data_IF_644411942361
#
_entry.id   IF_644411942361
#
_cell.length_a   1.000
_cell.length_b   1.000
_cell.length_c   1.000
_cell.angle_alpha   90.00
_cell.angle_beta   90.00
_cell.angle_gamma   90.00
#
_symmetry.space_group_name_H-M   'P 1'
#
loop_
_entity.id
_entity.type
_entity.pdbx_description
1 polymer ?
#
# COMPACT_ATOMS: atom_id res chain seq x y z
N UNK A 1 2.60 17.37 4.89
CA UNK A 1 2.10 16.82 4.09
C UNK A 1 0.36 16.41 3.71
N UNK A 2 -0.14 15.92 5.02
CA UNK A 2 -1.12 15.45 5.19
C UNK A 2 -2.48 17.08 4.84
N UNK A 3 -2.04 18.12 5.39
CA UNK A 3 -2.65 19.34 5.31
C UNK A 3 -2.47 19.93 3.86
N UNK A 4 -1.31 19.61 3.19
CA UNK A 4 -1.54 20.04 2.00
C UNK A 4 -2.23 19.38 0.78
N UNK A 5 -2.24 18.00 1.48
CA UNK A 5 -2.88 16.99 0.40
C UNK A 5 -4.49 17.42 0.46
N UNK A 6 -4.82 17.68 1.96
CA UNK A 6 -6.41 18.32 1.55
C UNK A 6 -6.34 19.63 1.04
N UNK A 7 -6.00 20.37 1.34
CA UNK A 7 -5.75 21.71 0.63
C UNK A 7 -5.58 21.73 -1.02
N UNK A 8 -5.24 20.56 -2.07
CA UNK A 8 -5.08 20.35 -2.94
C UNK A 8 -6.71 19.36 -3.41
N UNK A 9 -7.11 18.82 -2.62
CA UNK A 9 -8.37 17.98 -3.21
C UNK A 9 -9.58 18.94 -2.60
N UNK A 10 -9.58 19.72 -1.76
CA UNK A 10 -10.06 21.48 -1.80
C UNK A 10 -10.22 22.26 -3.13
N UNK A 11 -9.00 22.03 -3.47
CA UNK A 11 -8.95 23.31 -4.65
C UNK A 11 -9.55 22.95 -5.83
N UNK A 12 -9.28 21.60 -5.90
CA UNK A 12 -10.13 20.79 -6.88
C UNK A 12 -11.75 20.64 -6.58
N UNK A 13 -12.09 20.37 -5.72
CA UNK A 13 -13.42 20.52 -5.41
C UNK A 13 -13.96 21.60 -5.61
N UNK A 14 -13.72 22.89 -5.34
CA UNK A 14 -13.99 24.14 -5.99
C UNK A 14 -13.55 24.73 -6.91
N UNK A 15 -13.19 23.76 -8.06
CA UNK A 15 -13.24 24.21 -9.52
C UNK A 15 -13.67 23.85 -10.25
N UNK A 16 -14.68 24.52 -11.07
CA UNK A 16 -15.93 24.54 -11.98
C UNK A 16 -15.68 24.40 -13.30
N UNK A 17 -13.22 24.38 -13.52
CA UNK A 17 -13.23 24.53 -14.87
C UNK A 17 -12.75 23.27 -15.44
N UNK A 18 -12.05 21.78 -14.45
CA UNK A 18 -12.14 20.81 -14.73
C UNK A 18 -12.72 19.55 -14.19
N UNK A 19 -12.85 18.82 -14.47
CA UNK A 19 -13.51 17.48 -14.49
C UNK A 19 -12.61 16.98 -13.90
N UNK A 20 -12.55 15.91 -12.57
CA UNK A 20 -11.37 15.27 -11.92
C UNK A 20 -12.14 14.07 -11.24
N UNK A 21 -11.23 13.31 -10.96
CA UNK A 21 -11.40 12.31 -10.09
C UNK A 21 -9.89 12.09 -8.88
N UNK A 22 -10.06 11.80 -7.82
CA UNK A 22 -9.03 11.94 -6.85
C UNK A 22 -9.11 10.93 -5.72
N UNK A 23 -7.90 9.93 -5.59
CA UNK A 23 -7.76 8.90 -5.21
C UNK A 23 -6.89 8.95 -3.53
N UNK A 24 -7.41 8.52 -2.82
CA UNK A 24 -6.70 8.40 -1.68
C UNK A 24 -5.92 6.89 -1.75
N UNK A 25 -4.73 6.87 -1.87
CA UNK A 25 -4.36 5.60 -2.30
C UNK A 25 -3.45 5.07 -0.64
N UNK A 26 -3.79 3.52 -0.89
CA UNK A 26 -3.25 3.15 0.43
C UNK A 26 -1.32 2.98 0.43
N UNK A 27 -0.72 2.59 0.78
CA UNK A 27 0.62 2.28 0.50
C UNK A 27 0.75 0.91 -0.88
N UNK A 28 1.35 1.74 -1.77
CA UNK A 28 1.37 0.56 -2.94
C UNK A 28 2.11 -0.63 -3.00
N UNK A 29 2.41 -1.56 -3.15
CA UNK A 29 3.06 -2.72 -2.93
C UNK A 29 3.01 -3.44 -4.04
N UNK A 30 4.18 -3.95 -4.77
CA UNK A 30 4.55 -4.54 -6.06
C UNK A 30 5.79 -4.13 -6.97
N UNK A 31 6.13 -5.06 -7.90
CA UNK A 31 7.34 -5.30 -8.59
C UNK A 31 7.23 -3.79 -9.87
N UNK A 32 7.97 -2.62 -9.44
CA UNK A 32 7.99 -1.85 -10.79
C UNK A 32 9.61 -1.40 -10.68
N UNK A 33 10.12 -0.54 -11.99
CA UNK A 33 11.09 0.15 -12.03
C UNK A 33 11.36 1.49 -10.65
N UNK A 34 10.19 1.97 -10.31
CA UNK A 34 10.06 3.05 -9.47
C UNK A 34 9.85 2.47 -8.04
N UNK A 35 9.83 1.13 -7.34
CA UNK A 35 9.78 0.76 -6.20
C UNK A 35 10.22 1.34 -5.47
N UNK A 36 10.22 1.47 -4.13
CA UNK A 36 10.80 2.30 -2.74
C UNK A 36 10.87 0.72 -1.72
N UNK A 37 12.29 0.79 -1.37
CA UNK A 37 12.56 0.20 -0.06
C UNK A 37 12.45 0.70 0.77
N UNK A 38 12.08 2.20 0.96
CA UNK A 38 11.42 2.55 2.27
C UNK A 38 10.54 2.11 3.12
N UNK A 39 9.47 1.61 2.06
CA UNK A 39 8.13 1.02 2.74
C UNK A 39 8.16 -0.23 3.23
N UNK A 40 7.68 -0.59 3.87
CA UNK A 40 7.38 -1.55 5.03
C UNK A 40 7.69 -2.75 3.60
N UNK A 41 7.03 -3.19 3.01
CA UNK A 41 6.43 -4.49 2.55
C UNK A 41 8.09 -4.70 1.19
N UNK A 42 8.37 -3.99 1.03
CA UNK A 42 9.44 -3.85 -0.23
C UNK A 42 10.77 -4.31 0.80
N UNK A 43 10.98 -3.35 1.75
CA UNK A 43 11.84 -3.59 2.89
C UNK A 43 11.61 -5.08 3.40
N UNK A 44 11.30 -5.32 3.79
CA UNK A 44 10.74 -6.54 4.85
C UNK A 44 11.25 -8.01 3.44
N UNK A 45 10.27 -7.73 2.17
CA UNK A 45 10.73 -8.41 1.38
C UNK A 45 12.78 -8.18 1.17
N UNK A 46 12.99 -8.22 0.92
CA UNK A 46 14.22 -7.52 0.42
C UNK A 46 15.26 -8.30 1.65
N UNK A 47 15.09 -7.89 2.83
CA UNK A 47 16.04 -8.39 4.05
C UNK A 47 15.69 -9.91 4.94
N UNK A 48 14.49 -10.06 4.20
CA UNK A 48 14.05 -11.35 4.31
C UNK A 48 14.85 -12.00 3.10
N UNK A 49 14.70 -11.53 2.34
CA UNK A 49 15.60 -12.62 0.77
C UNK A 49 17.19 -12.66 1.13
N UNK A 50 17.78 -11.23 1.55
CA UNK A 50 19.45 -11.36 1.55
C UNK A 50 19.40 -11.92 3.15
N UNK A 51 18.89 -12.39 3.79
CA UNK A 51 18.73 -13.25 5.10
C UNK A 51 19.15 -11.94 6.36
N UNK A 52 18.93 -10.85 6.13
CA UNK A 52 19.31 -9.77 6.67
C UNK A 52 18.18 -9.63 8.10
N UNK A 53 18.53 -8.71 8.87
CA UNK A 53 17.09 -8.89 10.37
C UNK A 53 16.47 -8.28 9.49
N UNK A 54 15.27 -8.25 9.56
CA UNK A 54 14.13 -7.74 9.35
C UNK A 54 13.81 -6.45 10.33
N UNK A 55 13.91 -4.79 10.29
CA UNK A 55 13.58 -4.22 11.50
C UNK A 55 11.89 -3.91 11.39
N UNK A 56 11.69 -4.53 12.72
CA UNK A 56 10.19 -3.59 13.49
C UNK A 56 10.26 -3.07 14.43
N UNK A 57 9.59 -1.79 14.25
CA UNK A 57 8.89 -1.14 15.26
C UNK A 57 7.47 -2.45 16.21
N UNK A 58 8.33 -2.37 17.51
CA UNK A 58 7.54 -3.34 18.66
C UNK A 58 5.69 -2.46 18.41
N UNK A 59 5.87 -1.33 18.31
CA UNK A 59 4.80 -0.99 18.54
C UNK A 59 3.95 -0.25 17.41
N UNK A 60 4.36 -1.05 16.63
CA UNK A 60 3.63 -0.78 14.89
C UNK A 60 3.20 -2.79 14.88
N UNK A 61 3.77 -3.49 15.25
CA UNK A 61 3.65 -5.28 15.03
C UNK A 61 1.67 -5.09 14.90
N UNK A 62 0.89 -4.74 15.84
CA UNK A 62 -0.19 -5.09 15.72
C UNK A 62 -1.12 -3.66 14.84
N UNK A 63 -0.46 -2.34 14.33
CA UNK A 63 -1.07 -1.30 13.76
C UNK A 63 -1.29 -1.60 12.43
N UNK A 64 -2.49 -1.38 12.19
CA UNK A 64 -3.32 -1.85 10.97
C UNK A 64 -2.88 -0.64 9.98
N UNK A 65 -2.56 -0.54 8.63
CA UNK A 65 -2.35 0.40 7.13
C UNK A 65 -2.97 0.19 6.21
N UNK A 66 -3.86 0.92 5.32
CA UNK A 66 -3.80 0.20 4.33
C UNK A 66 -2.74 0.31 3.07
N UNK A 67 -3.09 -1.10 2.50
CA UNK A 67 -2.00 -1.34 1.61
C UNK A 67 -2.84 -1.23 0.30
N UNK A 68 -2.42 -1.53 -0.79
CA UNK A 68 -2.73 -0.99 -2.34
C UNK A 68 -1.65 -1.94 -3.15
N UNK A 69 -2.51 -3.25 -3.79
CA UNK A 69 -1.55 -3.73 -4.62
C UNK A 69 -1.29 -2.95 -6.44
N UNK A 70 -0.21 -3.30 -6.71
CA UNK A 70 0.52 -2.31 -7.92
C UNK A 70 -0.46 -2.66 -8.97
N UNK A 71 -1.28 -4.02 -9.28
CA UNK A 71 -1.94 -4.44 -10.15
C UNK A 71 -3.34 -3.64 -10.60
N UNK A 72 -4.04 -3.48 -8.93
CA UNK A 72 -5.42 -3.09 -8.46
C UNK A 72 -5.08 -1.53 -8.66
N UNK A 73 -4.09 -0.58 -8.28
CA UNK A 73 -3.72 0.43 -8.94
C UNK A 73 -3.80 1.16 -10.55
N UNK A 74 -2.95 0.19 -11.26
CA UNK A 74 -3.67 -0.12 -12.48
C UNK A 74 -4.29 -0.01 -13.00
N UNK A 75 -5.11 -1.12 -12.75
CA UNK A 75 -6.87 -1.56 -12.79
C UNK A 75 -7.42 0.00 -12.66
N UNK A 76 -7.21 0.60 -11.68
CA UNK A 76 -7.71 2.09 -11.40
C UNK A 76 -7.79 2.77 -12.55
N UNK A 77 -5.91 2.84 -12.66
CA UNK A 77 -5.55 4.23 -13.55
C UNK A 77 -6.76 4.10 -15.15
N UNK A 78 -6.31 2.49 -15.32
CA UNK A 78 -7.28 2.61 -16.90
C UNK A 78 -8.49 2.35 -17.18
N UNK A 79 -9.42 2.23 -15.34
CA UNK A 79 -10.45 2.46 -15.73
C UNK A 79 -11.10 3.43 -15.61
N UNK A 80 -10.59 4.33 -15.06
CA UNK A 80 -10.71 6.35 -15.38
C UNK A 80 -10.06 6.74 -16.65
N UNK A 81 -9.60 5.95 -17.21
CA UNK A 81 -8.91 6.85 -18.40
C UNK A 81 -9.66 6.21 -19.75
N UNK A 82 -9.95 5.02 -19.56
CA UNK A 82 -10.24 4.46 -21.09
C UNK A 82 -12.11 4.33 -21.21
N UNK A 83 -12.69 4.72 -19.71
CA UNK A 83 -14.25 4.86 -19.40
C UNK A 83 -14.54 6.87 -19.39
N UNK A 84 -13.52 7.57 -19.20
CA UNK A 84 -13.36 8.39 -19.27
C UNK A 84 -14.21 9.03 -17.85
N UNK A 85 -13.71 8.37 -16.51
CA UNK A 85 -14.27 8.60 -15.62
C UNK A 85 -14.06 9.43 -14.77
N UNK A 86 -14.59 10.80 -14.46
CA UNK A 86 -14.52 11.93 -13.77
C UNK A 86 -15.32 12.30 -13.31
N UNK A 87 -15.79 12.12 -12.39
CA UNK A 87 -17.58 12.00 -11.38
C UNK A 87 -17.36 13.13 -10.42
N UNK A 88 -15.58 13.91 -10.22
CA UNK A 88 -15.66 15.28 -9.55
C UNK A 88 -15.65 14.54 -8.24
N UNK A 89 -15.44 13.55 -7.38
CA UNK A 89 -15.34 13.28 -6.33
C UNK A 89 -13.96 12.25 -6.10
N UNK A 90 -13.89 12.10 -4.49
CA UNK A 90 -12.99 11.64 -3.92
C UNK A 90 -13.04 10.31 -3.24
N UNK A 91 -12.22 9.27 -3.67
CA UNK A 91 -12.24 7.99 -3.47
C UNK A 91 -11.01 7.19 -2.22
N UNK A 92 -11.26 6.73 -1.29
CA UNK A 92 -10.28 6.01 -0.99
C UNK A 92 -10.21 4.72 -1.26
N UNK A 93 -8.93 4.19 -1.86
CA UNK A 93 -8.47 3.07 -2.45
C UNK A 93 -7.38 1.76 -1.97
N UNK A 94 -7.59 0.82 -1.63
CA UNK A 94 -7.06 -0.38 -1.06
C UNK A 94 -7.30 -1.63 -1.24
N UNK A 95 -6.37 -2.51 -1.40
CA UNK A 95 -6.59 -3.81 -1.75
C UNK A 95 -6.38 -4.65 -0.02
N UNK A 96 -6.56 -4.20 0.83
CA UNK A 96 -6.49 -5.01 2.02
C UNK A 96 -5.95 -3.73 3.21
N UNK A 97 -6.40 -3.41 4.62
CA UNK A 97 -5.81 -3.21 5.39
C UNK A 97 -4.81 -4.44 6.66
N UNK A 98 -3.92 -4.00 6.72
CA UNK A 98 -2.72 -5.34 7.31
C UNK A 98 -2.19 -4.91 8.36
N UNK A 99 -1.30 -5.88 9.20
CA UNK A 99 -0.95 -5.43 10.19
C UNK A 99 0.65 -5.83 9.49
N UNK A 100 1.26 -5.06 10.32
CA UNK A 100 3.12 -5.58 10.04
C UNK A 100 3.11 -7.38 10.56
N UNK A 101 2.21 -7.88 11.75
CA UNK A 101 2.53 -8.77 11.84
C UNK A 101 1.86 -10.17 11.09
N UNK A 102 0.92 -9.45 10.02
CA UNK A 102 0.50 -10.47 8.88
C UNK A 102 1.03 -10.14 8.07
N UNK A 103 2.08 -8.92 7.41
CA UNK A 103 2.84 -9.14 6.34
C UNK A 103 4.12 -10.15 6.68
N UNK A 104 4.47 -10.35 7.90
CA UNK A 104 5.84 -11.54 8.64
C UNK A 104 5.05 -12.41 8.57
N UNK A 105 3.90 -13.04 8.54
CA UNK A 105 3.44 -14.30 8.15
C UNK A 105 3.60 -14.54 7.08
N UNK A 106 2.58 -14.29 5.87
CA UNK A 106 2.74 -13.84 4.86
C UNK A 106 4.57 -13.79 4.07
N UNK A 107 4.98 -13.23 4.15
CA UNK A 107 6.64 -13.46 4.11
C UNK A 107 7.12 -14.73 4.77
N UNK A 108 6.77 -15.26 5.93
CA UNK A 108 7.18 -16.57 6.78
C UNK A 108 6.61 -18.00 5.86
N UNK A 109 5.67 -17.43 4.89
CA UNK A 109 5.21 -18.56 3.93
C UNK A 109 5.79 -19.15 2.83
N UNK A 110 6.95 -17.66 2.27
CA UNK A 110 7.46 -18.16 0.98
C UNK A 110 9.05 -18.33 1.98
N UNK A 111 9.20 -18.02 3.05
CA UNK A 111 10.46 -18.21 3.99
C UNK A 111 10.91 -18.23 5.13
N UNK A 112 10.69 -19.33 5.81
CA UNK A 112 10.39 -19.69 7.04
C UNK A 112 11.25 -19.41 8.32
N UNK A 113 12.98 -18.92 7.70
CA UNK A 113 13.28 -19.12 8.89
C UNK A 113 14.15 -16.99 8.62
N UNK A 114 13.00 -16.08 8.82
CA UNK A 114 12.82 -14.81 8.63
C UNK A 114 13.32 -14.36 10.46
N UNK A 115 14.89 -13.55 10.33
CA UNK A 115 15.43 -12.81 11.52
C UNK A 115 14.59 -11.85 11.76
N UNK A 116 13.46 -11.66 12.72
CA UNK A 116 13.48 -10.08 13.00
C UNK A 116 14.11 -9.42 14.08
N UNK A 117 14.39 -8.02 13.77
CA UNK A 117 15.13 -7.26 14.90
C UNK A 117 14.20 -6.37 15.68
N UNK A 118 13.37 -6.57 16.70
CA UNK A 118 12.69 -5.27 17.29
C UNK A 118 13.32 -3.97 17.43
N UNK A 119 12.93 -3.28 17.60
CA UNK A 119 13.42 -1.82 17.53
C UNK A 119 12.47 -0.92 17.79
N UNK A 120 13.28 -0.13 18.77
CA UNK A 120 12.25 1.04 19.93
C UNK A 120 12.16 2.39 18.53
N UNK A 121 10.88 2.88 18.85
CA UNK A 121 10.82 4.04 17.79
C UNK A 121 10.49 4.95 18.66
N UNK A 122 11.22 6.06 18.05
CA UNK A 122 11.02 7.54 19.02
C UNK A 122 10.02 8.48 18.43
N UNK A 123 9.69 7.92 17.11
CA UNK A 123 8.00 8.32 16.51
C UNK A 123 6.85 8.12 17.86
N UNK A 124 5.81 9.24 18.07
CA UNK A 124 5.24 9.15 19.27
C UNK A 124 3.40 8.98 18.17
N UNK A 125 3.30 9.16 17.52
CA UNK A 125 2.50 9.26 16.98
C UNK A 125 2.32 8.10 15.71
N UNK A 126 2.34 7.41 16.21
CA UNK A 126 2.10 5.78 15.10
C UNK A 126 0.46 5.34 15.57
N UNK A 127 -0.83 6.11 14.77
CA UNK A 127 -1.87 5.46 14.95
C UNK A 127 -2.18 4.53 14.14
N UNK A 128 -2.74 3.19 15.06
CA UNK A 128 -3.61 2.12 14.24
C UNK A 128 -4.83 2.74 13.61
N UNK A 129 -4.95 2.59 12.12
CA UNK A 129 -5.98 2.65 11.64
C UNK A 129 -6.55 1.98 10.26
N UNK A 130 -7.66 1.87 9.66
CA UNK A 130 -8.70 1.62 8.59
C UNK A 130 -8.85 2.02 7.97
N UNK A 131 -8.70 2.06 6.81
CA UNK A 131 -9.28 2.70 5.84
C UNK A 131 -10.62 1.52 5.12
N UNK A 132 -11.70 2.60 4.84
CA UNK A 132 -13.22 2.38 4.19
C UNK A 132 -12.71 2.63 2.54
N UNK A 133 -13.18 1.47 1.91
CA UNK A 133 -13.34 1.96 0.90
C UNK A 133 -14.35 1.50 -0.38
N UNK A 134 -15.44 1.30 0.08
CA UNK A 134 -16.89 0.71 0.17
C UNK A 134 -18.03 1.97 -0.88
N UNK A 135 -17.38 2.97 -1.17
CA UNK A 135 -17.90 4.12 -1.61
C UNK A 135 -17.19 3.52 -2.87
N UNK A 136 -15.91 3.76 -3.00
CA UNK A 136 -15.36 3.48 -4.14
C UNK A 136 -15.59 2.10 -4.87
N UNK A 137 -16.02 0.55 -4.44
CA UNK A 137 -16.37 -0.56 -4.56
C UNK A 137 -17.29 -0.46 -5.24
N UNK A 138 -18.57 0.19 -4.49
CA UNK A 138 -20.03 0.27 -4.83
C UNK A 138 -20.29 1.28 -6.03
N UNK A 139 -19.53 2.19 -6.54
CA UNK A 139 -19.79 3.16 -7.47
C UNK A 139 -18.66 2.23 -9.01
N UNK A 140 -17.65 1.87 -8.56
CA UNK A 140 -16.45 1.65 -9.58
C UNK A 140 -16.69 0.15 -10.20
N UNK A 141 -15.46 -0.35 -9.08
CA UNK A 141 -15.47 -1.50 -9.34
C UNK A 141 -15.02 -2.51 -7.85
N UNK A 142 -15.32 -3.28 -7.91
CA UNK A 142 -14.51 -4.38 -6.69
C UNK A 142 -12.95 -4.99 -7.09
N UNK A 143 -12.01 -4.23 -6.24
CA UNK A 143 -10.41 -4.75 -6.03
C UNK A 143 -10.35 -6.32 -6.02
N UNK A 144 -9.55 -7.14 -6.79
CA UNK A 144 -9.73 -8.28 -6.45
C UNK A 144 -8.53 -9.08 -6.21
N UNK A 145 -7.18 -8.11 -6.32
CA UNK A 145 -5.77 -8.74 -5.87
C UNK A 145 -5.74 -9.19 -4.21
N UNK A 146 -4.68 -9.71 -4.68
CA UNK A 146 -4.09 -10.21 -2.86
C UNK A 146 -2.83 -9.64 -2.61
N UNK A 147 -2.37 -8.76 -1.50
CA UNK A 147 -1.27 -8.41 -1.61
C UNK A 147 -0.13 -9.94 -1.08
N UNK A 148 -0.58 -10.54 -0.98
CA UNK A 148 0.29 -11.82 -0.49
C UNK A 148 1.15 -12.52 -2.03
N UNK A 149 0.31 -11.81 -3.22
CA UNK A 149 0.54 -12.03 -4.57
C UNK A 149 1.75 -10.86 -5.09
N UNK A 150 1.93 -9.91 -4.53
CA UNK A 150 2.84 -9.02 -4.44
C UNK A 150 3.91 -9.61 -3.74
N UNK A 151 3.63 -9.93 -2.57
CA UNK A 151 4.85 -10.14 -1.77
C UNK A 151 5.61 -11.15 -2.30
N UNK A 152 4.97 -12.32 -2.78
CA UNK A 152 5.63 -13.62 -3.50
C UNK A 152 6.62 -13.00 -4.68
N UNK A 153 5.83 -12.44 -5.68
CA UNK A 153 6.91 -12.34 -7.12
C UNK A 153 7.81 -11.19 -6.13
N UNK A 154 7.38 -10.19 -4.90
CA UNK A 154 8.62 -9.27 -4.98
C UNK A 154 10.13 -10.53 -4.09
N UNK A 155 9.49 -11.12 -3.51
CA UNK A 155 10.56 -12.00 -3.01
C UNK A 155 11.66 -12.88 -4.16
N UNK A 156 10.53 -13.38 -4.70
CA UNK A 156 10.99 -13.85 -6.00
C UNK A 156 12.10 -13.22 -6.97
N UNK A 157 11.98 -11.76 -7.38
CA UNK A 157 12.49 -11.20 -7.96
C UNK A 157 13.77 -10.59 -7.48
N UNK A 158 14.18 -10.88 -5.83
CA UNK A 158 15.40 -10.40 -4.92
C UNK A 158 15.96 -11.79 -5.06
N UNK A 159 15.54 -12.77 -5.16
CA UNK A 159 15.89 -13.97 -4.80
C UNK A 159 17.25 -14.39 -6.33
N UNK A 160 16.80 -13.51 -7.61
CA UNK A 160 17.48 -13.78 -8.69
C UNK A 160 18.65 -12.44 -8.51
N UNK A 161 18.66 -11.79 -7.55
CA UNK A 161 19.62 -10.77 -7.42
C UNK A 161 20.96 -11.70 -6.42
N UNK A 162 21.94 -12.08 -7.16
CA UNK A 162 23.17 -12.56 -6.38
C UNK A 162 24.16 -11.14 -6.89
#
# INVERSE_FOLDING_TARGET
YAKIKLLEEKKLQKSKKINYISFRFGTIAGISPGMRFHTAVNKFCLSAVLNEPIPVWNAALHQYRPYLSLRDAFRVFKFTIEKNYFDNDVYNVLTSNLTVNQILKIIKKYKKNIKIKYVKSKIINQLSYKIDDAKFRKKIFNLNEKLEIDIKNTMNLFKNIK
#
